data_IF_549554899570
#
_entry.id   IF_549554899570
#
_cell.length_a   1.000
_cell.length_b   1.000
_cell.length_c   1.000
_cell.angle_alpha   90.00
_cell.angle_beta   90.00
_cell.angle_gamma   90.00
#
_symmetry.space_group_name_H-M   'P 1'
#
loop_
_entity.id
_entity.type
_entity.pdbx_description
1 polymer ?
#
# COMPACT_ATOMS: atom_id res chain seq x y z
N UNK A 1 3.81 -0.36 -18.66
CA UNK A 1 4.04 0.59 -17.31
C UNK A 1 4.27 -1.32 -16.44
N UNK A 2 5.38 -1.25 -15.35
CA UNK A 2 5.46 -1.95 -15.06
C UNK A 2 4.25 -2.46 -12.98
N UNK A 3 4.59 -3.49 -12.77
CA UNK A 3 3.67 -3.24 -10.87
C UNK A 3 4.74 -4.06 -10.35
N UNK A 4 5.13 -3.39 -9.13
CA UNK A 4 6.41 -3.20 -8.29
C UNK A 4 5.41 -3.61 -7.06
N UNK A 5 5.90 -4.63 -6.03
CA UNK A 5 5.33 -5.14 -4.48
C UNK A 5 6.17 -4.66 -3.61
N UNK A 6 5.71 -4.34 -2.56
CA UNK A 6 6.92 -3.65 -0.75
C UNK A 6 5.68 -5.00 -0.38
N UNK A 7 6.52 -5.95 0.12
CA UNK A 7 5.61 -6.58 1.04
C UNK A 7 6.66 -7.91 1.68
N UNK A 8 5.75 -8.66 2.63
CA UNK A 8 6.32 -9.68 3.16
C UNK A 8 6.90 -10.77 2.82
N UNK A 9 8.02 -11.36 2.89
CA UNK A 9 8.53 -12.53 2.46
C UNK A 9 7.54 -13.24 2.02
N UNK A 10 6.39 -13.49 2.49
CA UNK A 10 5.22 -14.88 2.01
C UNK A 10 4.92 -14.34 1.13
N UNK A 11 4.25 -13.33 1.30
CA UNK A 11 3.26 -12.59 0.60
C UNK A 11 4.71 -12.30 -1.22
N UNK A 12 5.24 -11.96 -1.35
CA UNK A 12 6.39 -11.61 -2.28
C UNK A 12 6.50 -12.91 -3.13
N UNK A 13 6.59 -14.02 -2.26
CA UNK A 13 6.77 -15.65 -2.87
C UNK A 13 5.41 -15.72 -3.82
N UNK A 14 4.18 -15.48 -3.45
CA UNK A 14 2.85 -15.61 -4.27
C UNK A 14 2.77 -14.55 -5.19
N UNK A 15 3.21 -12.96 -4.63
CA UNK A 15 3.54 -12.30 -5.87
C UNK A 15 4.36 -12.59 -6.87
N UNK A 16 4.87 -13.67 -6.90
CA UNK A 16 6.44 -13.56 -8.08
C UNK A 16 5.84 -15.21 -8.56
N UNK A 17 5.14 -15.82 -7.89
CA UNK A 17 4.22 -16.73 -8.73
C UNK A 17 3.15 -16.42 -9.62
N UNK A 18 2.54 -15.13 -9.09
CA UNK A 18 1.30 -14.38 -10.02
C UNK A 18 2.22 -13.77 -10.92
N UNK A 19 3.69 -13.60 -11.11
CA UNK A 19 4.16 -13.12 -12.29
C UNK A 19 4.94 -11.89 -11.97
N UNK A 20 4.69 -11.35 -10.71
CA UNK A 20 5.20 -9.82 -10.53
C UNK A 20 6.92 -10.01 -9.81
N UNK A 21 7.63 -9.47 -10.80
CA UNK A 21 8.82 -9.77 -10.94
C UNK A 21 9.84 -8.60 -10.20
N UNK A 22 8.88 -7.32 -9.89
CA UNK A 22 9.53 -5.82 -9.15
C UNK A 22 9.37 -6.15 -7.59
N UNK A 23 9.90 -7.20 -6.92
CA UNK A 23 9.54 -7.63 -5.35
C UNK A 23 10.46 -6.47 -4.75
N UNK A 24 10.27 -5.85 -3.44
CA UNK A 24 10.76 -5.55 -2.98
C UNK A 24 10.49 -6.19 -0.99
N UNK A 25 11.52 -6.62 -0.18
CA UNK A 25 10.80 -7.25 1.59
C UNK A 25 11.76 -5.97 2.21
N UNK A 26 11.68 -4.97 2.13
CA UNK A 26 12.06 -3.88 3.04
C UNK A 26 12.17 -4.54 4.87
N UNK A 27 13.10 -4.50 5.49
CA UNK A 27 13.25 -4.63 7.07
C UNK A 27 13.04 -3.81 7.77
N UNK A 28 13.48 -1.90 7.46
CA UNK A 28 13.35 -1.26 8.01
C UNK A 28 13.62 -0.10 7.38
N UNK A 29 13.55 -0.29 6.03
CA UNK A 29 13.65 0.64 4.90
C UNK A 29 12.30 1.13 4.14
N UNK A 30 11.11 0.36 4.44
CA UNK A 30 10.11 0.48 3.69
C UNK A 30 9.67 2.17 3.02
N UNK A 31 9.85 3.17 3.68
CA UNK A 31 9.73 4.00 3.12
C UNK A 31 10.78 4.81 1.98
N UNK A 32 11.89 4.82 1.92
CA UNK A 32 12.83 4.84 1.33
C UNK A 32 12.41 3.94 -0.10
N UNK A 33 12.42 2.35 0.30
CA UNK A 33 12.43 1.71 -1.23
C UNK A 33 10.99 2.22 -1.47
N UNK A 34 9.58 2.84 -0.73
CA UNK A 34 8.69 3.30 -1.59
C UNK A 34 9.11 5.00 -3.13
N UNK A 35 9.88 5.51 -2.10
CA UNK A 35 10.54 6.87 -2.36
C UNK A 35 10.86 6.63 -3.79
N UNK A 36 11.85 5.59 -3.87
CA UNK A 36 12.87 5.16 -4.95
C UNK A 36 11.90 4.30 -6.31
N UNK A 37 10.67 3.64 -5.90
CA UNK A 37 9.68 3.00 -6.38
C UNK A 37 9.13 4.18 -7.04
N UNK A 38 8.56 4.74 -6.28
CA UNK A 38 7.45 6.20 -6.56
C UNK A 38 7.80 6.92 -7.59
N UNK A 39 9.40 7.72 -7.97
CA UNK A 39 10.37 8.08 -9.30
C UNK A 39 10.22 7.59 -10.13
N UNK A 40 9.70 6.97 -10.43
CA UNK A 40 10.01 5.71 -11.42
C UNK A 40 8.94 5.67 -12.35
N UNK A 41 9.64 5.78 -13.70
CA UNK A 41 8.23 6.81 -14.69
C UNK A 41 7.82 5.34 -14.99
N UNK A 42 8.31 3.78 -15.04
CA UNK A 42 8.29 3.12 -15.85
C UNK A 42 7.11 1.95 -14.99
N UNK A 43 7.06 2.54 -13.35
CA UNK A 43 6.16 1.67 -12.44
C UNK A 43 4.98 2.30 -12.60
N UNK A 44 4.02 1.73 -12.91
CA UNK A 44 2.09 1.99 -12.57
C UNK A 44 1.60 1.90 -11.84
N UNK A 45 1.96 0.42 -11.17
CA UNK A 45 1.05 0.27 -9.65
C UNK A 45 1.96 -0.17 -8.84
N UNK A 46 2.16 -0.15 -7.53
CA UNK A 46 2.55 -0.47 -6.37
C UNK A 46 1.95 -1.47 -4.89
N UNK A 47 1.83 -2.51 -4.93
CA UNK A 47 1.61 -3.61 -4.42
C UNK A 47 2.27 -3.16 -2.94
N UNK A 48 1.39 -3.07 -2.15
CA UNK A 48 2.19 -2.53 -0.09
C UNK A 48 1.17 -3.70 0.62
N UNK A 49 2.13 -4.39 1.51
CA UNK A 49 1.26 -5.22 2.02
C UNK A 49 0.37 -4.36 3.10
N UNK A 50 -0.52 -4.23 4.23
CA UNK A 50 -0.96 -4.15 5.33
C UNK A 50 -0.14 -3.36 5.85
N UNK A 51 0.34 -4.33 6.45
CA UNK A 51 1.58 -3.94 7.81
C UNK A 51 2.72 -2.83 7.48
N UNK A 52 3.12 -3.15 6.26
CA UNK A 52 3.78 -2.36 5.79
C UNK A 52 3.49 -0.54 5.67
N UNK A 53 2.21 -0.70 4.68
CA UNK A 53 1.66 0.77 4.79
C UNK A 53 1.39 1.55 6.18
N UNK A 54 0.95 0.44 6.96
CA UNK A 54 0.97 1.35 8.59
C UNK A 54 2.17 2.38 8.83
N UNK A 55 3.11 1.59 8.85
CA UNK A 55 4.42 2.21 9.13
C UNK A 55 4.69 3.43 8.63
N UNK A 56 4.32 3.61 7.39
CA UNK A 56 5.14 4.77 5.93
C UNK A 56 3.52 5.29 5.78
N UNK A 57 2.61 4.98 7.13
CA UNK A 57 1.39 5.64 6.40
C UNK A 57 1.41 7.50 5.93
N UNK A 58 1.98 8.22 6.72
CA UNK A 58 2.57 9.80 6.53
C UNK A 58 2.80 10.02 5.03
N UNK A 59 3.93 9.20 4.70
CA UNK A 59 4.74 9.21 3.15
C UNK A 59 3.49 8.91 2.02
N UNK A 60 2.77 7.68 2.34
CA UNK A 60 2.03 6.81 1.63
C UNK A 60 0.69 8.32 1.17
N UNK A 61 -0.24 8.94 1.63
CA UNK A 61 -1.13 9.57 2.33
C UNK A 61 -0.56 11.04 1.49
N UNK A 62 1.03 11.67 1.93
CA UNK A 62 1.61 12.32 1.26
C UNK A 62 1.32 12.32 -0.47
N UNK A 63 2.09 11.49 -0.57
CA UNK A 63 2.45 10.66 -1.82
C UNK A 63 1.04 10.53 -2.99
N UNK A 64 0.00 10.20 -2.24
CA UNK A 64 -1.53 9.89 -2.54
C UNK A 64 -1.86 11.66 -2.91
N UNK A 65 -1.54 12.08 -2.35
CA UNK A 65 -2.24 14.12 -2.81
C UNK A 65 -1.50 14.82 -4.01
N UNK A 66 -0.32 14.33 -4.02
CA UNK A 66 0.72 14.98 -4.99
C UNK A 66 0.81 14.66 -6.38
N UNK A 67 0.58 12.96 -6.49
CA UNK A 67 1.13 12.22 -7.55
C UNK A 67 -0.61 11.39 -7.65
N UNK A 68 -0.81 11.05 -9.13
CA UNK A 68 -1.31 10.25 -9.29
C UNK A 68 -1.13 8.80 -9.83
N UNK A 69 0.50 9.04 -10.46
CA UNK A 69 0.85 7.91 -10.41
C UNK A 69 2.41 7.44 -9.74
N UNK A 70 3.02 6.14 -9.26
CA UNK A 70 2.11 5.16 -9.27
C UNK A 70 1.19 4.95 -8.69
N UNK A 71 0.02 3.82 -8.81
CA UNK A 71 -1.11 3.64 -8.12
C UNK A 71 -0.58 2.81 -7.20
N UNK A 72 -0.52 3.43 -5.39
CA UNK A 72 -0.57 2.96 -4.19
C UNK A 72 -1.92 1.67 -4.16
N UNK A 73 -1.50 0.31 -4.30
CA UNK A 73 -2.81 -0.37 -3.73
C UNK A 73 -2.03 -1.10 -2.39
N UNK A 74 -3.03 -1.17 -1.34
CA UNK A 74 -2.77 -1.86 -0.45
C UNK A 74 -3.25 -3.18 -0.13
N UNK A 75 -2.19 -4.58 0.27
CA UNK A 75 -3.23 -5.95 0.20
C UNK A 75 -3.12 -6.30 1.61
N UNK A 76 -3.78 -7.18 2.18
CA UNK A 76 -3.55 -8.11 3.34
C UNK A 76 -2.30 -9.22 3.36
N UNK A 77 -1.48 -9.09 4.25
CA UNK A 77 -0.15 -10.35 4.64
C UNK A 77 -1.09 -11.62 4.41
N UNK A 78 -0.41 -12.43 4.88
CA UNK A 78 -0.58 -14.02 4.94
C UNK A 78 -1.58 -14.20 6.20
N UNK A 79 -1.38 -13.32 7.50
CA UNK A 79 -2.69 -13.61 8.08
C UNK A 79 -4.23 -13.48 8.27
N UNK A 80 -4.08 -12.34 7.02
CA UNK A 80 -5.96 -11.87 6.15
C UNK A 80 -5.71 -10.60 6.44
N UNK A 81 -6.78 -9.54 6.88
CA UNK A 81 -6.99 -8.40 6.49
C UNK A 81 -7.13 -8.51 8.15
N UNK A 82 -6.74 -6.89 8.61
CA UNK A 82 -6.60 -6.40 9.73
C UNK A 82 -8.16 -5.98 10.01
N UNK A 83 -8.69 -6.34 10.85
CA UNK A 83 -10.17 -6.06 11.31
C UNK A 83 -10.39 -4.68 12.01
N UNK A 84 -9.37 -4.16 12.75
CA UNK A 84 -9.16 -2.79 13.23
C UNK A 84 -8.78 -1.58 12.28
N UNK A 85 -8.88 -1.53 11.05
CA UNK A 85 -8.32 -0.67 10.24
C UNK A 85 -9.61 0.28 9.39
N UNK A 86 -9.25 1.37 9.93
CA UNK A 86 -10.42 2.33 9.02
C UNK A 86 -9.62 2.31 7.59
N UNK A 87 -10.54 2.36 6.53
CA UNK A 87 -10.48 2.20 4.95
C UNK A 87 -9.84 3.33 4.42
N UNK A 88 -8.78 3.46 3.69
CA UNK A 88 -8.77 4.88 3.22
C UNK A 88 -10.08 5.78 2.57
N UNK A 89 -10.57 4.70 2.10
CA UNK A 89 -11.81 5.70 1.66
C UNK A 89 -12.82 6.59 2.63
N UNK A 90 -12.82 5.38 4.23
CA UNK A 90 -13.29 6.43 5.34
C UNK A 90 -12.87 7.56 5.83
N UNK A 91 -11.09 7.52 5.50
CA UNK A 91 -10.30 8.80 6.10
C UNK A 91 -11.07 10.21 4.91
N UNK A 92 -11.24 9.69 3.51
CA UNK A 92 -11.49 10.88 2.60
C UNK A 92 -12.53 11.59 2.75
N UNK A 93 -13.70 10.07 3.63
CA UNK A 93 -15.11 11.21 3.68
C UNK A 93 -15.13 11.87 4.52
N UNK A 94 -14.41 11.43 5.80
CA UNK A 94 -14.27 12.37 6.60
C UNK A 94 -13.36 13.30 6.72
N UNK A 95 -12.54 13.87 5.69
CA UNK A 95 -11.14 14.86 5.70
C UNK A 95 -11.98 15.80 4.89
N UNK A 96 -13.46 15.40 4.08
CA UNK A 96 -14.21 15.98 2.83
C UNK A 96 -15.19 16.21 3.48
N UNK A 97 -15.83 15.68 4.30
CA UNK A 97 -17.42 15.95 4.42
C UNK A 97 -17.53 16.01 6.39
N UNK A 98 -16.56 15.54 6.97
CA UNK A 98 -16.31 15.75 8.42
C UNK A 98 -17.08 14.20 8.85
N UNK A 99 -17.55 13.10 8.68
CA UNK A 99 -18.34 12.12 8.40
C UNK A 99 -17.47 11.29 8.94
N UNK A 100 -17.39 10.22 9.84
CA UNK A 100 -16.99 9.29 10.39
C UNK A 100 -17.81 7.97 9.77
N UNK A 101 -17.44 6.95 9.42
CA UNK A 101 -18.11 5.72 8.60
C UNK A 101 -17.50 4.58 9.24
N UNK A 102 -18.10 3.70 10.19
CA UNK A 102 -17.46 2.75 10.88
C UNK A 102 -18.42 1.84 10.13
N UNK A 103 -17.90 0.97 9.49
CA UNK A 103 -18.27 -0.61 8.81
C UNK A 103 -17.97 -1.55 9.92
N UNK A 104 -19.51 -1.48 10.61
CA UNK A 104 -20.00 -2.83 11.08
C UNK A 104 -19.88 -4.02 10.36
N UNK A 105 -19.28 -4.92 10.00
CA UNK A 105 -19.32 -6.33 9.80
C UNK A 105 -20.07 -6.95 10.93
N UNK A 106 -21.33 -7.41 10.45
CA UNK A 106 -22.39 -8.72 11.65
C UNK A 106 -21.40 -9.63 11.07
#
# INVERSE_FOLDING_TARGET
MKIAGICDRDTAVGLRLAGIQELCIPDNNAAHIFKELSQRNDVGVIFITETIADKISRELNDFRLRHDIPIVVEIPDKSGHRTDRRSYVSYLIKKAVGIDIERREK
#
